data_IF_482086091795
#
_entry.id   IF_482086091795
#
_cell.length_a   1.000
_cell.length_b   1.000
_cell.length_c   1.000
_cell.angle_alpha   90.00
_cell.angle_beta   90.00
_cell.angle_gamma   90.00
#
_symmetry.space_group_name_H-M   'P 1'
#
loop_
_entity.id
_entity.type
_entity.pdbx_description
1 polymer ?
#
# COMPACT_ATOMS: atom_id res chain seq x y z
N UNK A 1 -23.39 -1.55 -10.58
CA UNK A 1 -23.56 -1.06 -8.78
C UNK A 1 -22.55 -0.09 -9.25
N UNK A 2 -22.85 1.10 -8.69
CA UNK A 2 -21.91 3.05 -8.25
C UNK A 2 -20.67 2.52 -7.83
N UNK A 3 -19.03 2.22 -9.16
CA UNK A 3 -18.08 2.49 -8.01
C UNK A 3 -17.96 4.05 -7.35
N UNK A 4 -18.32 3.84 -6.05
CA UNK A 4 -18.18 5.17 -5.25
C UNK A 4 -16.47 5.45 -5.40
N UNK A 5 -15.96 6.13 -6.02
CA UNK A 5 -14.74 7.33 -6.56
C UNK A 5 -14.37 7.78 -4.64
N UNK A 6 -15.31 7.88 -4.14
CA UNK A 6 -14.99 8.60 -2.55
C UNK A 6 -14.67 7.26 -1.39
N UNK A 7 -14.48 5.76 -2.31
CA UNK A 7 -13.86 4.88 -0.68
C UNK A 7 -12.62 5.92 -0.78
N UNK A 8 -12.18 5.51 0.98
CA UNK A 8 -10.99 6.24 1.46
C UNK A 8 -10.82 4.39 1.96
N UNK A 9 -9.41 4.45 2.61
CA UNK A 9 -8.77 3.24 3.56
C UNK A 9 -7.72 4.20 4.62
N UNK A 10 -7.56 3.29 5.29
CA UNK A 10 -6.93 4.57 6.28
C UNK A 10 -5.22 3.23 6.43
N UNK A 11 -4.14 3.72 5.85
CA UNK A 11 -3.25 3.11 6.48
C UNK A 11 -2.41 3.70 7.42
N UNK A 12 -1.82 3.01 7.89
CA UNK A 12 -1.25 3.27 9.33
C UNK A 12 0.72 3.05 9.24
N UNK A 13 1.38 4.00 9.28
CA UNK A 13 2.76 3.82 9.06
C UNK A 13 3.54 4.76 10.16
N UNK A 14 4.96 4.07 10.81
CA UNK A 14 5.70 4.68 11.34
C UNK A 14 7.17 4.82 11.26
N UNK A 15 7.94 5.53 11.62
CA UNK A 15 9.49 5.27 11.41
C UNK A 15 9.68 4.42 12.38
N UNK A 16 11.32 3.63 12.78
CA UNK A 16 11.60 2.74 13.17
C UNK A 16 12.83 3.76 14.29
N UNK A 17 11.79 3.61 15.59
CA UNK A 17 12.68 4.68 16.56
C UNK A 17 14.22 3.95 16.84
N UNK A 18 14.64 2.71 16.22
CA UNK A 18 15.82 2.18 16.26
C UNK A 18 16.48 2.44 14.99
N UNK A 19 16.16 3.15 14.36
CA UNK A 19 16.80 4.07 12.59
C UNK A 19 17.74 4.67 13.46
N UNK A 20 19.38 4.16 12.91
CA UNK A 20 20.29 5.76 13.21
C UNK A 20 20.14 7.20 12.53
N UNK A 21 19.30 6.74 11.50
CA UNK A 21 18.96 8.27 10.77
C UNK A 21 17.38 9.24 11.61
N UNK A 22 16.74 8.31 12.44
CA UNK A 22 15.72 8.65 12.86
C UNK A 22 15.81 9.90 13.49
N UNK A 23 16.42 10.53 14.05
CA UNK A 23 16.33 11.72 14.53
C UNK A 23 16.13 12.86 13.09
N UNK A 24 17.78 12.56 11.94
CA UNK A 24 17.04 13.43 10.92
C UNK A 24 15.88 13.26 10.11
N UNK A 25 15.07 11.73 9.90
CA UNK A 25 14.26 11.67 9.19
C UNK A 25 12.83 12.10 10.20
N UNK A 26 12.98 12.28 10.90
CA UNK A 26 12.02 12.47 12.37
C UNK A 26 11.84 14.59 11.66
N UNK A 27 12.80 14.87 11.90
CA UNK A 27 13.15 16.48 11.25
C UNK A 27 12.98 16.90 10.09
N UNK A 28 13.40 15.58 9.30
CA UNK A 28 12.54 16.44 8.26
C UNK A 28 10.84 16.23 8.02
N UNK A 29 10.63 15.33 8.55
CA UNK A 29 9.31 15.29 8.76
C UNK A 29 8.70 16.28 9.24
N UNK A 30 9.27 16.95 10.23
CA UNK A 30 8.39 18.18 10.82
C UNK A 30 8.40 18.93 10.35
N UNK A 31 9.84 19.26 9.58
CA UNK A 31 10.04 20.64 8.55
C UNK A 31 8.36 20.88 7.91
N UNK A 32 7.77 19.24 7.32
CA UNK A 32 6.34 19.96 6.79
C UNK A 32 5.24 19.84 7.85
N UNK A 33 5.25 20.79 9.18
CA UNK A 33 4.31 20.76 9.75
C UNK A 33 3.91 19.16 10.45
N UNK A 34 4.61 18.17 10.63
CA UNK A 34 4.44 17.16 11.36
C UNK A 34 5.36 16.59 12.41
N UNK A 35 5.02 16.40 13.48
CA UNK A 35 5.87 16.42 14.74
C UNK A 35 5.92 14.91 15.15
N UNK A 36 5.02 13.99 14.04
CA UNK A 36 5.17 12.11 14.76
C UNK A 36 5.70 11.76 14.21
N UNK A 37 6.32 10.52 14.83
CA UNK A 37 7.00 9.90 13.57
C UNK A 37 5.81 8.08 13.74
N UNK A 38 4.69 8.44 13.87
CA UNK A 38 3.53 7.58 13.39
C UNK A 38 2.68 8.55 12.95
N UNK A 39 2.11 8.16 11.27
CA UNK A 39 1.31 9.09 10.88
C UNK A 39 0.22 7.72 10.14
N UNK A 40 -0.83 8.45 9.76
CA UNK A 40 -2.42 7.96 9.80
C UNK A 40 -2.52 8.51 8.30
N UNK A 41 -2.73 7.93 7.20
CA UNK A 41 -3.19 8.00 5.47
C UNK A 41 -4.24 7.42 5.47
N UNK A 42 -5.88 8.43 5.23
CA UNK A 42 -6.79 8.04 4.77
C UNK A 42 -7.25 8.12 3.11
N UNK A 43 -6.72 7.66 2.38
CA UNK A 43 -6.05 7.55 0.95
C UNK A 43 -7.13 7.19 -0.01
N UNK A 44 -7.69 7.56 -0.73
CA UNK A 44 -8.35 6.81 -1.52
C UNK A 44 -7.78 5.87 -3.28
N UNK A 45 -8.36 5.25 -3.64
CA UNK A 45 -7.86 4.42 -5.02
C UNK A 45 -6.93 5.21 -6.00
N UNK A 46 -6.31 6.46 -6.15
CA UNK A 46 -6.20 7.32 -6.57
C UNK A 46 -4.32 7.90 -6.25
N UNK A 47 -3.73 7.14 -7.56
CA UNK A 47 -2.11 7.38 -7.32
C UNK A 47 -1.90 9.06 -7.54
N UNK A 48 -2.76 9.91 -8.32
CA UNK A 48 -2.42 11.64 -8.11
C UNK A 48 -3.11 12.60 -7.07
N UNK A 49 -3.15 11.21 -5.86
CA UNK A 49 -4.51 12.08 -4.42
C UNK A 49 -3.23 12.66 -3.65
N UNK A 50 -3.01 14.05 -3.44
CA UNK A 50 -2.23 14.25 -2.65
C UNK A 50 -1.53 13.82 -1.51
N UNK A 51 -2.88 12.84 -0.56
CA UNK A 51 -2.42 11.97 0.48
C UNK A 51 -1.94 10.58 0.06
N UNK A 52 -2.04 10.28 -1.17
CA UNK A 52 -1.41 9.16 -1.81
C UNK A 52 -0.22 9.94 -1.44
N UNK A 53 0.48 10.79 -2.68
CA UNK A 53 1.32 11.03 -2.81
C UNK A 53 2.08 11.70 -1.45
N UNK A 54 1.79 11.69 -0.66
CA UNK A 54 2.46 12.11 0.59
C UNK A 54 2.71 10.58 1.17
N UNK A 55 2.28 9.91 1.06
CA UNK A 55 2.71 8.30 2.09
C UNK A 55 3.60 7.93 1.49
N UNK A 56 3.65 8.18 0.19
CA UNK A 56 4.95 7.39 -0.97
C UNK A 56 6.28 8.25 -0.49
N UNK A 57 5.43 9.66 -0.23
CA UNK A 57 7.16 10.25 0.24
C UNK A 57 7.72 9.95 1.46
N UNK A 58 6.73 9.67 2.87
CA UNK A 58 6.29 9.20 4.05
C UNK A 58 7.61 7.70 4.04
N UNK A 59 7.30 6.58 2.70
CA UNK A 59 7.37 5.14 2.76
C UNK A 59 8.99 5.22 2.24
N UNK A 60 9.32 6.41 1.08
CA UNK A 60 10.45 6.73 0.53
C UNK A 60 11.71 6.76 1.40
N UNK A 61 11.07 8.39 2.60
CA UNK A 61 12.28 8.16 3.48
C UNK A 61 12.22 7.52 5.11
N UNK A 62 11.37 7.06 5.12
CA UNK A 62 11.47 5.21 5.78
C UNK A 62 12.34 4.46 5.91
N UNK A 63 12.50 4.54 4.57
CA UNK A 63 13.22 3.28 3.74
C UNK A 63 14.15 3.97 3.38
N UNK A 64 15.00 4.60 3.36
CA UNK A 64 15.80 5.32 2.53
C UNK A 64 17.06 5.38 3.63
N UNK A 65 18.26 4.47 3.05
CA UNK A 65 19.70 4.89 4.05
C UNK A 65 20.25 5.54 4.44
N UNK A 66 21.39 6.13 4.72
CA UNK A 66 22.12 6.68 5.24
C UNK A 66 22.56 7.70 3.80
N UNK A 67 22.88 6.73 2.99
CA UNK A 67 23.90 6.80 1.86
C UNK A 67 22.23 7.90 1.18
N UNK A 68 21.58 7.05 0.55
CA UNK A 68 20.50 7.64 -0.14
C UNK A 68 19.80 8.97 0.20
N UNK A 69 19.45 9.35 1.91
CA UNK A 69 18.65 10.05 2.63
C UNK A 69 20.05 11.56 2.15
N UNK A 70 21.61 11.11 1.99
CA UNK A 70 22.32 12.00 1.50
C UNK A 70 21.86 12.85 0.05
N UNK A 71 21.70 12.02 -0.69
CA UNK A 71 21.03 12.12 -2.26
C UNK A 71 19.22 12.73 -2.25
N UNK A 72 18.80 12.07 -1.00
CA UNK A 72 17.61 13.24 -1.25
C UNK A 72 17.36 14.23 -0.31
N UNK A 73 18.25 14.63 0.66
CA UNK A 73 18.36 16.09 0.58
C UNK A 73 19.18 17.28 -0.50
N UNK A 74 19.24 16.41 -0.91
CA UNK A 74 19.40 17.39 -2.73
C UNK A 74 18.65 17.96 -3.50
N UNK A 75 17.75 17.25 -3.51
CA UNK A 75 16.30 16.73 -4.79
C UNK A 75 14.87 16.85 -4.98
N UNK A 76 14.17 16.78 -5.52
CA UNK A 76 12.70 17.11 -5.48
C UNK A 76 12.09 15.48 -4.83
N UNK A 77 10.91 15.90 -3.89
CA UNK A 77 10.86 15.16 -2.47
C UNK A 77 10.31 14.09 -2.97
N UNK A 78 9.17 14.27 -3.93
CA UNK A 78 8.49 13.29 -4.50
C UNK A 78 8.58 12.11 -5.70
N UNK A 79 10.05 12.41 -6.07
CA UNK A 79 10.96 11.58 -6.79
C UNK A 79 11.37 10.15 -6.57
N UNK A 80 11.19 9.00 -7.07
CA UNK A 80 12.15 7.94 -6.33
C UNK A 80 13.73 8.37 -6.30
N UNK A 81 14.02 7.73 -4.95
CA UNK A 81 15.33 8.30 -4.52
C UNK A 81 16.52 6.96 -5.35
N UNK A 82 16.35 5.88 -5.08
CA UNK A 82 17.20 4.97 -5.79
C UNK A 82 16.06 3.56 -6.30
N UNK A 83 16.53 2.87 -7.24
CA UNK A 83 15.85 1.71 -7.64
C UNK A 83 15.39 0.82 -6.20
N UNK A 84 16.42 0.44 -5.14
CA UNK A 84 16.67 -0.23 -3.93
C UNK A 84 15.51 0.57 -3.06
N UNK A 85 15.16 1.79 -2.60
CA UNK A 85 14.39 2.35 -1.75
C UNK A 85 13.12 2.08 -2.53
N UNK A 86 12.93 2.38 -3.71
CA UNK A 86 11.33 2.47 -4.30
C UNK A 86 10.98 0.85 -4.37
N UNK A 87 11.50 0.12 -4.06
CA UNK A 87 11.37 -1.33 -4.24
C UNK A 87 11.23 -1.95 -2.63
N UNK A 88 11.97 -1.83 -2.02
CA UNK A 88 11.60 -1.42 -0.21
C UNK A 88 10.07 -0.80 0.13
N UNK A 89 9.68 0.27 -0.82
CA UNK A 89 8.70 1.12 -0.36
C UNK A 89 7.28 0.44 -0.91
N UNK A 90 7.55 -0.06 -2.01
CA UNK A 90 6.43 -0.90 -2.83
C UNK A 90 6.32 -1.91 -1.88
N UNK A 91 7.07 -2.81 -1.53
CA UNK A 91 7.08 -4.14 -0.16
C UNK A 91 6.74 -3.58 1.10
N UNK A 92 6.79 -2.57 1.72
CA UNK A 92 6.36 -2.06 2.75
C UNK A 92 5.22 -1.96 2.64
N UNK A 93 4.22 -1.41 1.81
CA UNK A 93 2.58 -1.02 1.44
C UNK A 93 2.11 -1.92 1.19
N UNK A 94 2.76 -2.97 0.60
CA UNK A 94 2.35 -4.54 0.00
C UNK A 94 1.97 -5.17 1.64
N UNK A 95 2.91 -4.85 2.39
CA UNK A 95 2.61 -5.81 3.72
C UNK A 95 1.75 -4.86 4.73
N UNK A 96 1.41 -3.57 4.72
CA UNK A 96 0.51 -2.67 5.21
C UNK A 96 -0.70 -3.19 5.00
N UNK A 97 -1.02 -3.00 3.41
CA UNK A 97 -2.26 -3.43 2.85
C UNK A 97 -2.84 -5.17 3.70
N UNK A 98 -1.83 -5.67 3.27
CA UNK A 98 -1.96 -7.24 3.78
C UNK A 98 -2.59 -7.12 4.96
N UNK A 99 -1.53 -6.49 6.20
CA UNK A 99 -1.88 -6.27 7.71
C UNK A 99 -3.42 -5.86 7.75
N UNK A 100 -3.88 -4.90 7.24
CA UNK A 100 -4.85 -4.32 7.55
C UNK A 100 -6.09 -5.07 6.85
N UNK A 101 -6.06 -5.58 5.43
CA UNK A 101 -6.80 -7.12 5.04
C UNK A 101 -7.06 -8.07 5.62
N UNK A 102 -6.36 -8.59 6.87
CA UNK A 102 -6.58 -9.73 7.62
C UNK A 102 -7.50 -9.37 8.94
N UNK A 103 -7.05 -8.27 9.29
CA UNK A 103 -7.97 -7.74 10.39
C UNK A 103 -9.91 -7.34 9.68
N UNK A 104 -10.29 -7.71 8.85
CA UNK A 104 -11.44 -7.69 8.66
C UNK A 104 -11.87 -8.86 8.72
N UNK A 105 -12.99 -9.30 9.66
CA UNK A 105 -13.59 -10.58 10.05
C UNK A 105 -14.31 -11.47 8.62
N UNK A 106 -14.34 -10.66 7.05
CA UNK A 106 -15.01 -11.30 6.54
C UNK A 106 -14.35 -10.87 5.05
N UNK A 107 -14.10 -11.33 4.32
CA UNK A 107 -13.43 -11.38 2.54
C UNK A 107 -14.09 -10.18 1.94
N UNK A 108 -13.37 -9.79 0.75
CA UNK A 108 -14.61 -8.44 -0.04
C UNK A 108 -15.35 -9.54 -0.79
N UNK A 109 -15.31 -11.14 -0.96
CA UNK A 109 -15.79 -11.66 -1.65
C UNK A 109 -17.05 -11.88 -1.10
N UNK A 110 -17.10 -12.55 0.27
CA UNK A 110 -18.55 -12.20 0.91
C UNK A 110 -18.94 -11.34 1.56
N UNK A 111 -18.63 -10.56 1.93
CA UNK A 111 -19.18 -8.96 1.68
C UNK A 111 -20.33 -8.62 0.30
N UNK A 112 -19.80 -8.72 -0.97
CA UNK A 112 -20.40 -9.02 -1.73
C UNK A 112 -21.38 -10.09 -1.82
N UNK A 113 -21.50 -10.89 -1.44
CA UNK A 113 -22.39 -12.16 -1.47
C UNK A 113 -23.18 -11.43 -0.76
N UNK A 114 -22.66 -10.84 0.95
CA UNK A 114 -23.65 -10.48 1.82
C UNK A 114 -24.75 -9.12 1.28
N UNK A 115 -23.91 -8.15 0.76
CA UNK A 115 -24.94 -7.20 -0.22
C UNK A 115 -25.90 -7.63 -1.62
N UNK A 116 -25.77 -8.93 -2.19
CA UNK A 116 -26.89 -9.91 -2.75
C UNK A 116 -27.97 -10.68 -2.21
N UNK A 117 -27.75 -10.95 -0.80
CA UNK A 117 -28.43 -12.12 0.03
C UNK A 117 -30.32 -10.66 0.11
N UNK A 118 -30.62 -11.67 0.05
CA UNK A 118 -31.92 -11.17 0.49
C UNK A 118 -32.14 -10.83 2.50
N UNK A 119 -31.40 -11.44 3.09
CA UNK A 119 -31.58 -11.31 4.25
C UNK A 119 -31.03 -9.93 4.71
N UNK A 120 -30.48 -9.00 3.64
CA UNK A 120 -29.99 -7.65 3.89
C UNK A 120 -30.99 -6.83 3.69
N UNK A 121 -31.36 -6.22 4.31
CA UNK A 121 -32.35 -5.20 3.58
C UNK A 121 -31.58 -3.80 3.07
N UNK A 122 -32.09 -3.71 1.58
CA UNK A 122 -31.14 -2.09 0.88
C UNK A 122 -31.57 -1.13 1.70
N UNK A 123 -30.63 -0.26 2.09
CA UNK A 123 -30.66 1.09 2.96
C UNK A 123 -30.63 0.71 4.13
N UNK A 124 -30.71 -0.03 4.19
CA UNK A 124 -30.72 -0.56 6.53
C UNK A 124 -29.17 0.11 6.50
N UNK A 125 -29.10 0.65 7.80
CA UNK A 125 -27.56 0.74 8.67
C UNK A 125 -26.75 -0.43 8.42
N UNK A 126 -27.41 -1.65 8.42
CA UNK A 126 -26.23 -3.10 8.58
C UNK A 126 -26.09 -3.28 6.62
N UNK A 127 -26.87 -2.47 5.79
CA UNK A 127 -26.70 -2.39 4.64
C UNK A 127 -25.31 -1.28 4.16
N UNK A 128 -25.40 -0.38 5.36
CA UNK A 128 -25.00 1.11 4.62
C UNK A 128 -23.06 0.09 5.84
N UNK A 129 -23.33 -0.07 5.96
CA UNK A 129 -22.00 -0.83 7.26
C UNK A 129 -21.28 -2.13 6.50
N UNK A 130 -22.12 -2.73 5.38
CA UNK A 130 -21.38 -3.68 4.33
C UNK A 130 -21.11 -3.02 3.35
N UNK A 131 -21.36 -2.16 3.14
CA UNK A 131 -20.96 -0.81 1.30
C UNK A 131 -19.94 -0.36 1.74
N UNK A 132 -19.86 0.03 3.69
CA UNK A 132 -18.38 0.99 4.06
C UNK A 132 -17.32 -0.04 4.00
N UNK A 133 -17.46 -1.08 4.26
CA UNK A 133 -16.71 -2.36 4.58
C UNK A 133 -15.85 -2.62 3.09
N UNK A 134 -16.68 -2.92 2.27
CA UNK A 134 -16.43 -3.22 1.60
C UNK A 134 -15.62 -2.12 0.56
N UNK A 135 -15.87 -0.96 0.27
CA UNK A 135 -15.37 0.03 -0.23
C UNK A 135 -13.68 0.08 0.42
N UNK A 136 -13.99 0.11 1.76
CA UNK A 136 -12.50 0.37 2.29
C UNK A 136 -11.53 -1.22 1.91
N UNK A 137 -11.79 -2.43 1.44
CA UNK A 137 -11.11 -3.08 0.96
C UNK A 137 -11.01 -3.24 -0.48
N UNK A 138 -12.02 -2.80 -1.12
CA UNK A 138 -11.31 -2.57 -2.90
C UNK A 138 -10.32 -1.31 -3.12
N UNK A 139 -10.65 -0.39 -1.71
CA UNK A 139 -8.88 0.52 -1.74
C UNK A 139 -8.44 -0.45 -1.39
N UNK A 140 -8.00 -1.35 -0.62
CA UNK A 140 -6.47 -2.07 -0.28
C UNK A 140 -6.47 -3.26 -1.10
N UNK A 141 -7.14 -3.62 -1.73
CA UNK A 141 -6.85 -4.68 -2.86
C UNK A 141 -6.42 -3.52 -4.39
N UNK A 142 -6.93 -2.53 -4.31
CA UNK A 142 -5.87 -1.60 -5.15
C UNK A 142 -4.52 -1.39 -5.03
N UNK A 143 -3.99 -0.49 -3.52
CA UNK A 143 -2.72 -0.27 -3.27
C UNK A 143 -2.20 -2.05 -3.47
N UNK A 144 -2.72 -2.85 -2.79
CA UNK A 144 -2.01 -4.49 -3.27
C UNK A 144 -1.57 -4.53 -4.83
N UNK A 145 -2.43 -4.56 -5.98
CA UNK A 145 -2.13 -4.68 -6.90
C UNK A 145 -1.02 -3.78 -7.17
N UNK A 146 -1.29 -2.52 -7.10
CA UNK A 146 -0.45 -0.89 -7.78
C UNK A 146 0.90 -1.88 -6.92
N UNK A 147 1.12 -2.04 -5.47
CA UNK A 147 2.31 -2.59 -5.06
C UNK A 147 2.89 -3.83 -5.95
N UNK A 148 2.46 -4.78 -6.40
CA UNK A 148 2.99 -6.13 -6.96
C UNK A 148 3.13 -5.39 -8.24
N UNK A 149 2.20 -5.05 -9.39
CA UNK A 149 2.71 -4.60 -10.34
C UNK A 149 4.26 -3.34 -10.45
N UNK A 150 4.07 -2.83 -9.32
CA UNK A 150 5.40 -1.95 -9.27
C UNK A 150 6.31 -2.37 -9.26
N UNK A 151 6.17 -3.94 -8.24
CA UNK A 151 7.66 -5.13 -8.50
C UNK A 151 7.81 -5.26 -9.18
N UNK A 152 6.87 -5.79 -10.16
CA UNK A 152 7.11 -6.52 -11.25
C UNK A 152 8.10 -5.75 -12.13
N UNK A 153 7.30 -4.27 -12.77
CA UNK A 153 7.76 -3.61 -13.70
C UNK A 153 9.71 -2.73 -12.93
N UNK A 154 9.63 -2.88 -11.86
CA UNK A 154 10.76 -2.24 -11.26
C UNK A 154 12.00 -3.62 -11.71
N UNK A 155 11.46 -5.07 -11.50
CA UNK A 155 12.37 -6.08 -11.68
C UNK A 155 12.86 -6.25 -13.27
N UNK A 156 12.05 -5.88 -13.88
CA UNK A 156 12.11 -5.97 -15.73
C UNK A 156 13.06 -5.20 -15.71
N UNK A 157 12.96 -3.79 -15.62
CA UNK A 157 13.74 -2.32 -15.77
C UNK A 157 15.17 -2.30 -15.44
N UNK A 158 15.52 -3.31 -14.32
CA UNK A 158 16.78 -3.16 -13.77
C UNK A 158 17.98 -3.02 -14.61
N UNK A 159 18.04 -4.30 -15.99
CA UNK A 159 18.56 -4.17 -16.94
C UNK A 159 19.37 -3.31 -17.82
N UNK A 160 18.43 -2.09 -17.82
CA UNK A 160 18.16 -0.67 -18.33
C UNK A 160 18.54 0.57 -17.81
N UNK A 161 19.34 0.37 -16.76
CA UNK A 161 18.94 1.69 -15.89
C UNK A 161 19.68 2.92 -16.17
N UNK A 162 20.80 2.53 -17.16
CA UNK A 162 21.48 3.72 -17.66
C UNK A 162 20.86 4.93 -18.45
N UNK A 163 19.31 4.23 -19.31
CA UNK A 163 18.63 5.34 -19.70
C UNK A 163 17.93 6.22 -18.67
N UNK A 164 17.76 5.44 -17.44
CA UNK A 164 16.45 6.06 -17.05
C UNK A 164 16.88 7.30 -15.82
N UNK A 165 18.43 7.77 -15.65
CA UNK A 165 18.24 9.15 -15.19
C UNK A 165 17.87 10.58 -16.34
N UNK A 166 17.95 9.71 -17.08
CA UNK A 166 16.94 11.05 -18.25
C UNK A 166 15.63 11.22 -18.18
N UNK A 167 15.05 9.82 -18.44
CA UNK A 167 13.54 10.07 -18.58
C UNK A 167 12.58 10.34 -17.36
N UNK A 168 12.43 11.09 -17.40
CA UNK A 168 10.79 11.30 -16.08
C UNK A 168 10.50 9.97 -15.44
N UNK A 169 11.06 9.72 -14.75
CA UNK A 169 10.68 8.37 -13.91
C UNK A 169 9.87 8.95 -13.06
N UNK A 170 9.26 10.28 -13.30
CA UNK A 170 8.33 10.76 -12.51
C UNK A 170 7.19 9.82 -13.08
N UNK A 171 6.55 9.13 -11.50
CA UNK A 171 5.18 8.70 -11.48
C UNK A 171 4.87 7.82 -12.45
N UNK A 172 4.92 7.65 -13.34
CA UNK A 172 4.77 6.85 -14.93
C UNK A 172 4.74 5.47 -14.87
N UNK A 173 5.58 4.72 -13.98
CA UNK A 173 5.43 2.92 -13.55
C UNK A 173 4.49 2.99 -12.58
N UNK A 174 4.03 3.89 -11.72
CA UNK A 174 2.64 3.61 -11.15
C UNK A 174 1.06 3.92 -12.11
N UNK A 175 1.72 5.01 -12.75
CA UNK A 175 0.75 5.12 -13.52
C UNK A 175 0.08 4.62 -14.92
N UNK A 176 1.33 3.45 -15.40
CA UNK A 176 1.19 2.76 -16.25
C UNK A 176 0.12 0.99 -15.83
N UNK A 177 -0.09 1.46 -14.34
CA UNK A 177 -0.86 0.13 -14.05
C UNK A 177 -2.25 -0.21 -14.34
N UNK A 178 -2.47 -1.10 -15.17
CA UNK A 178 -3.52 -1.31 -15.95
C UNK A 178 -4.84 -1.32 -15.54
N UNK A 179 -4.68 -1.10 -13.63
CA UNK A 179 -6.20 -1.40 -13.13
C UNK A 179 -7.39 -0.19 -12.92
N UNK A 180 -7.15 0.86 -13.02
CA UNK A 180 -7.93 2.26 -13.29
C UNK A 180 -9.07 1.54 -13.96
N UNK A 181 -10.25 1.56 -13.09
CA UNK A 181 -11.25 1.11 -14.02
C UNK A 181 -11.57 2.26 -14.56
N UNK A 182 -11.08 2.99 -15.21
CA UNK A 182 -11.45 3.42 -16.42
C UNK A 182 -10.33 3.33 -17.91
N UNK A 183 -9.04 2.66 -17.59
CA UNK A 183 -8.11 2.42 -18.48
C UNK A 183 -8.44 1.22 -19.21
N UNK A 184 -9.21 0.96 -20.09
CA UNK A 184 -9.00 -0.23 -21.46
C UNK A 184 -8.09 0.49 -21.98
N UNK A 185 -6.80 0.14 -21.64
CA UNK A 185 -6.06 -0.24 -23.02
C UNK A 185 -6.78 -0.86 -24.10
N UNK A 186 -6.83 -0.07 -25.19
CA UNK A 186 -7.17 -0.61 -26.44
C UNK A 186 -5.70 -1.75 -26.57
N UNK A 187 -5.74 -3.06 -27.24
CA UNK A 187 -4.46 -3.97 -27.32
C UNK A 187 -3.92 -4.05 -26.27
N UNK A 188 -3.76 -5.42 -25.87
CA UNK A 188 -2.32 -6.26 -25.83
C UNK A 188 -1.56 -5.86 -24.53
N UNK A 189 -2.35 -6.20 -23.39
CA UNK A 189 -1.97 -7.35 -22.69
C UNK A 189 -2.25 -7.06 -21.16
N UNK A 190 -3.82 -7.91 -21.08
CA UNK A 190 -4.32 -8.68 -20.41
C UNK A 190 -3.82 -9.60 -19.31
N UNK A 191 -3.51 -9.05 -18.41
CA UNK A 191 -3.13 -9.80 -17.06
C UNK A 191 -4.41 -10.39 -16.29
N UNK A 192 -4.83 -11.68 -16.33
CA UNK A 192 -6.17 -11.90 -16.08
C UNK A 192 -6.13 -11.14 -14.46
N UNK A 193 -7.42 -10.83 -14.30
CA UNK A 193 -8.01 -10.10 -13.15
C UNK A 193 -8.14 -11.47 -12.10
N UNK A 194 -7.61 -11.59 -11.24
CA UNK A 194 -7.19 -12.61 -10.54
C UNK A 194 -8.63 -12.76 -9.65
N UNK A 195 -9.02 -12.24 -9.47
CA UNK A 195 -10.97 -11.87 -8.48
C UNK A 195 -11.79 -12.55 -9.59
N UNK A 196 -11.47 -12.87 -10.82
CA UNK A 196 -12.73 -13.03 -11.80
C UNK A 196 -13.07 -15.05 -11.94
N UNK A 197 -11.31 -15.53 -10.99
CA UNK A 197 -11.63 -16.56 -11.25
C UNK A 197 -11.51 -17.62 -9.78
N UNK A 198 -12.72 -18.30 -9.57
CA UNK A 198 -12.88 -18.85 -8.38
C UNK A 198 -11.98 -20.65 -7.74
N UNK A 199 -10.39 -19.56 -8.77
CA UNK A 199 -9.35 -20.87 -8.30
C UNK A 199 -8.19 -20.62 -7.54
N UNK A 200 -8.50 -20.88 -6.47
CA UNK A 200 -7.38 -20.57 -5.36
C UNK A 200 -6.03 -20.80 -5.97
N UNK A 201 -5.68 -21.88 -7.02
CA UNK A 201 -4.51 -22.22 -7.39
C UNK A 201 -3.97 -20.66 -8.11
N UNK A 202 -4.63 -20.02 -8.78
CA UNK A 202 -4.03 -18.65 -9.36
C UNK A 202 -3.34 -17.61 -8.26
N UNK A 203 -4.32 -17.64 -7.67
CA UNK A 203 -3.33 -16.89 -5.96
C UNK A 203 -2.29 -17.41 -5.32
N UNK A 204 -2.03 -18.94 -5.39
CA UNK A 204 -1.41 -19.54 -4.26
C UNK A 204 0.35 -19.43 -5.69
N UNK A 205 -0.05 -19.72 -6.70
CA UNK A 205 1.17 -19.43 -7.91
C UNK A 205 1.65 -18.13 -8.05
N UNK A 206 0.99 -17.12 -8.08
CA UNK A 206 1.17 -15.49 -7.53
C UNK A 206 1.65 -15.26 -6.27
N UNK A 207 1.38 -15.63 -5.27
CA UNK A 207 1.97 -15.84 -4.10
C UNK A 207 3.22 -16.02 -3.70
N UNK A 208 3.53 -17.29 -4.68
CA UNK A 208 4.64 -17.83 -4.81
C UNK A 208 5.50 -17.76 -5.72
N UNK A 209 5.54 -16.71 -6.63
CA UNK A 209 6.34 -15.71 -7.46
C UNK A 209 6.57 -14.76 -6.92
N UNK A 210 5.62 -13.97 -6.26
CA UNK A 210 5.73 -12.78 -5.81
C UNK A 210 7.22 -13.57 -4.06
N UNK A 211 6.59 -14.50 -3.43
CA UNK A 211 7.53 -14.86 -2.50
C UNK A 211 9.01 -14.92 -3.17
N UNK A 212 8.92 -15.51 -3.97
CA UNK A 212 10.59 -15.58 -5.12
C UNK A 212 10.89 -14.00 -5.32
N UNK A 213 10.06 -12.97 -5.29
CA UNK A 213 10.63 -11.37 -5.68
C UNK A 213 10.53 -11.00 -4.31
N UNK A 214 10.28 -11.51 -3.37
CA UNK A 214 10.35 -11.11 -1.80
C UNK A 214 11.19 -11.93 -1.05
N UNK A 215 11.92 -12.83 -1.43
CA UNK A 215 13.09 -14.15 -0.58
C UNK A 215 14.16 -12.86 -0.52
N UNK A 216 14.44 -12.33 -1.22
CA UNK A 216 15.63 -11.09 -0.88
C UNK A 216 15.61 -10.43 0.23
N UNK A 217 14.32 -10.65 1.09
CA UNK A 217 14.12 -9.45 2.31
C UNK A 217 13.54 -9.75 3.28
N UNK A 218 13.97 -11.40 3.52
CA UNK A 218 14.29 -11.89 5.01
C UNK A 218 15.07 -10.90 6.03
N UNK A 219 15.98 -9.97 5.60
CA UNK A 219 16.68 -9.24 6.14
C UNK A 219 15.95 -8.07 6.79
N UNK A 220 14.86 -7.72 6.09
CA UNK A 220 14.56 -6.34 6.62
C UNK A 220 13.94 -5.91 8.21
N UNK A 221 14.64 -5.21 8.76
CA UNK A 221 14.06 -5.21 10.22
C UNK A 221 12.49 -5.02 10.39
N UNK A 222 12.16 -5.43 11.18
CA UNK A 222 10.62 -5.42 11.55
C UNK A 222 9.72 -3.58 11.81
N UNK A 223 9.50 -3.40 10.30
CA UNK A 223 9.31 -1.85 10.32
C UNK A 223 8.01 -1.85 10.14
N UNK A 224 7.09 -2.73 9.59
CA UNK A 224 5.86 -3.07 9.28
C UNK A 224 4.46 -3.75 9.73
N UNK A 225 5.55 -4.22 11.07
CA UNK A 225 4.14 -5.23 11.81
C UNK A 225 4.61 -5.41 13.42
N UNK A 226 4.08 -3.90 13.49
CA UNK A 226 4.05 -3.68 15.33
C UNK A 226 2.48 -2.94 15.43
N UNK A 227 1.49 -3.48 14.06
CA UNK A 227 -0.15 -3.15 14.38
C UNK A 227 -0.79 -4.23 15.11
N UNK A 228 -0.16 -5.73 15.44
CA UNK A 228 -1.01 -6.32 16.38
C UNK A 228 -0.68 -6.25 18.06
N UNK A 229 0.75 -5.53 18.23
CA UNK A 229 1.11 -5.45 19.59
C UNK A 229 0.31 -3.98 19.93
N UNK A 230 -0.58 -3.09 19.86
CA UNK A 230 -0.72 -2.01 20.11
C UNK A 230 -2.25 -2.07 20.33
N UNK A 231 -3.19 -3.01 19.21
CA UNK A 231 -4.25 -3.86 19.96
C UNK A 231 -4.48 -4.20 21.54
N UNK A 232 -3.42 -5.18 21.19
CA UNK A 232 -3.50 -6.06 22.04
C UNK A 232 -3.45 -5.27 23.73
N UNK A 233 -2.57 -4.32 24.01
CA UNK A 233 -2.16 -3.39 24.44
C UNK A 233 -3.01 -2.56 25.32
N UNK A 234 -3.99 -2.07 24.32
CA UNK A 234 -5.64 -1.07 24.87
C UNK A 234 -6.47 -2.02 25.06
N UNK A 235 -6.55 -3.05 24.94
CA UNK A 235 -7.73 -4.14 25.78
C UNK A 235 -7.44 -4.31 26.92
N UNK A 236 -5.39 -4.41 26.96
CA UNK A 236 -5.68 -4.99 28.71
C UNK A 236 -5.77 -3.89 29.39
N UNK A 237 -5.33 -2.62 29.21
CA UNK A 237 -5.90 -1.36 30.17
C UNK A 237 -6.87 -0.79 30.41
N UNK A 238 -8.01 -1.24 29.76
CA UNK A 238 -9.46 -1.12 29.62
C UNK A 238 -10.10 -1.78 30.81
N UNK A 239 -9.47 -3.68 30.69
CA UNK A 239 -9.60 -4.51 31.41
C UNK A 239 -9.45 -4.11 32.91
N UNK A 240 -8.13 -3.40 33.33
CA UNK A 240 -7.57 -3.21 34.79
C UNK A 240 -8.11 -1.62 34.63
N UNK A 241 -8.98 -1.14 34.40
CA UNK A 241 -9.68 0.20 34.91
C UNK A 241 -11.31 -0.28 34.87
N UNK A 242 -11.52 -0.98 34.92
CA UNK A 242 -13.12 -1.91 35.63
C UNK A 242 -13.03 -2.74 36.63
#
# INVERSE_FOLDING_TARGET
>A
MDCNEDNETMIRVQLDDDDKEFGRKLTYLSATNVTSSKREYQIPAYVEDKKTEDLFRFLRLAWCTSEEFHIYNKGNLFEPITYENERRCLIALYHACVARIVEFPTTLEQDIQLLQSPLVVKYSTVYHCIVLRKGEKEVLHWFLQLAICGLQRLHVHVSNLSIYSKYNFHHKYLFTCPTHPYFYPSSTFLLPYPYSVGNSDGLEKYFTQLDSLMKPLEYLPNVVARNTALTAKTSQQQQQQQ
#
